data_IF_083544174596
#
_entry.id   IF_083544174596
#
_cell.length_a   1.000
_cell.length_b   1.000
_cell.length_c   1.000
_cell.angle_alpha   90.00
_cell.angle_beta   90.00
_cell.angle_gamma   90.00
#
_symmetry.space_group_name_H-M   'P 1'
#
loop_
_entity.id
_entity.type
_entity.pdbx_description
1 polymer ?
#
# COMPACT_ATOMS: atom_id res chain seq x y z
N UNK A 1 -18.09 0.66 -1.28
CA UNK A 1 -16.98 1.76 -1.98
C UNK A 1 -16.35 2.00 -1.45
N UNK A 2 -16.72 3.00 -0.47
CA UNK A 2 -16.29 3.80 0.86
C UNK A 2 -15.26 2.97 1.92
N UNK A 3 -15.60 2.03 2.04
CA UNK A 3 -15.15 1.10 2.87
C UNK A 3 -13.39 0.39 2.19
N UNK A 4 -13.90 0.64 0.79
CA UNK A 4 -12.47 -0.37 0.03
C UNK A 4 -11.44 0.55 0.00
N UNK A 5 -11.96 2.18 -0.30
CA UNK A 5 -10.82 3.09 -0.17
C UNK A 5 -9.73 3.22 0.36
N UNK A 6 -11.23 3.30 2.11
CA UNK A 6 -10.33 3.49 3.61
C UNK A 6 -9.25 2.39 3.47
N UNK A 7 -9.89 1.02 3.37
CA UNK A 7 -8.72 -0.40 3.48
C UNK A 7 -7.42 0.07 2.61
N UNK A 8 -7.57 0.34 1.52
CA UNK A 8 -6.77 0.92 0.29
C UNK A 8 -5.64 1.57 0.81
N UNK A 9 -5.97 2.46 1.24
CA UNK A 9 -5.03 3.55 2.19
C UNK A 9 -4.96 3.08 3.57
N UNK A 10 -4.88 2.77 4.10
CA UNK A 10 -4.69 2.52 5.46
C UNK A 10 -2.87 1.96 5.30
N UNK A 11 -2.57 0.92 4.52
CA UNK A 11 -1.06 0.74 4.76
C UNK A 11 -0.15 1.46 4.44
N UNK A 12 -0.47 2.31 3.37
CA UNK A 12 -0.13 3.55 2.66
C UNK A 12 0.45 5.01 3.64
N UNK A 13 -0.75 4.80 4.35
CA UNK A 13 -0.78 6.18 5.36
C UNK A 13 0.27 5.71 6.53
N UNK A 14 -0.06 4.40 7.25
CA UNK A 14 1.44 4.28 7.92
C UNK A 14 2.66 4.27 7.79
N UNK A 15 2.85 4.13 6.27
CA UNK A 15 3.93 3.30 6.06
C UNK A 15 4.50 5.00 5.57
N UNK A 16 3.96 6.19 5.06
CA UNK A 16 4.02 7.56 5.18
C UNK A 16 4.57 8.23 6.59
N UNK A 17 3.46 7.62 7.94
CA UNK A 17 4.31 8.05 9.08
C UNK A 17 5.31 7.61 9.45
N UNK A 18 5.52 6.33 9.08
CA UNK A 18 6.74 5.64 9.36
C UNK A 18 8.23 6.46 9.32
N UNK A 19 7.98 6.90 7.50
CA UNK A 19 9.05 7.30 7.27
C UNK A 19 9.16 8.72 7.34
N UNK A 20 8.31 9.83 7.41
CA UNK A 20 8.12 11.04 7.72
C UNK A 20 8.74 11.03 9.40
N UNK A 21 8.15 10.29 10.36
CA UNK A 21 8.73 10.33 11.63
C UNK A 21 10.52 9.87 11.06
N UNK A 22 10.78 8.74 10.27
CA UNK A 22 12.02 8.74 10.30
C UNK A 22 13.04 10.46 10.09
N UNK A 23 12.53 10.89 8.65
CA UNK A 23 13.05 12.02 8.45
C UNK A 23 13.17 13.20 9.06
N UNK A 24 12.13 13.31 9.89
CA UNK A 24 11.91 14.37 10.64
C UNK A 24 12.72 15.16 11.91
N UNK A 25 13.47 14.15 12.41
CA UNK A 25 14.72 14.81 12.82
C UNK A 25 15.62 14.90 12.41
N UNK A 26 16.16 14.28 11.62
CA UNK A 26 17.39 15.01 9.95
C UNK A 26 16.76 16.32 9.73
N UNK A 27 14.95 16.21 9.35
CA UNK A 27 15.06 17.73 8.69
C UNK A 27 14.96 18.96 9.51
N UNK A 28 14.89 18.63 11.02
CA UNK A 28 14.56 19.55 11.95
C UNK A 28 16.14 20.20 12.48
N UNK A 29 17.23 19.11 12.59
CA UNK A 29 18.46 19.40 12.45
C UNK A 29 19.09 19.96 11.68
N UNK A 30 18.75 20.37 10.68
CA UNK A 30 19.43 20.93 9.36
C UNK A 30 18.60 22.15 9.34
N UNK A 31 17.39 22.65 9.53
CA UNK A 31 16.27 23.29 8.92
C UNK A 31 15.40 24.64 9.96
N UNK A 32 14.86 24.24 10.58
CA UNK A 32 13.60 24.38 11.53
C UNK A 32 12.55 23.33 11.54
N UNK A 33 11.79 23.31 12.61
CA UNK A 33 10.41 22.12 13.00
C UNK A 33 9.31 22.48 11.76
N UNK A 34 8.92 23.99 11.27
CA UNK A 34 7.73 24.03 10.42
C UNK A 34 8.51 23.70 8.60
N UNK A 35 9.77 23.46 8.74
CA UNK A 35 10.10 22.92 7.27
C UNK A 35 9.71 21.37 7.65
N UNK A 36 9.82 20.84 8.34
CA UNK A 36 9.74 19.60 8.63
C UNK A 36 8.16 18.94 8.84
N UNK A 37 7.44 19.96 9.30
CA UNK A 37 6.44 19.25 9.29
C UNK A 37 5.44 19.66 8.20
N UNK A 38 6.30 20.85 6.97
CA UNK A 38 6.14 20.68 5.72
C UNK A 38 6.11 19.22 4.76
N UNK A 39 7.75 19.22 5.15
CA UNK A 39 8.17 17.48 4.28
C UNK A 39 6.86 16.86 4.83
N UNK A 40 6.20 16.56 6.31
CA UNK A 40 5.15 15.53 6.62
C UNK A 40 3.82 15.85 5.94
N UNK A 41 3.44 16.95 5.51
CA UNK A 41 2.48 17.53 4.69
C UNK A 41 2.47 16.82 3.20
N UNK A 42 4.03 17.25 2.91
CA UNK A 42 4.09 16.92 1.27
C UNK A 42 4.02 15.09 0.76
N UNK A 43 4.63 14.71 2.20
CA UNK A 43 4.58 13.30 1.98
C UNK A 43 3.10 12.61 2.14
N UNK A 44 2.43 12.82 3.18
CA UNK A 44 0.76 12.97 3.21
C UNK A 44 -0.20 13.04 2.17
N UNK A 45 -0.12 14.11 1.30
CA UNK A 45 -0.25 15.25 0.50
C UNK A 45 -0.08 13.60 -1.33
N UNK A 46 1.27 13.15 -1.13
CA UNK A 46 1.56 12.25 -2.16
C UNK A 46 1.07 10.86 -1.73
N UNK A 47 0.82 10.86 -0.64
CA UNK A 47 0.10 9.17 -0.35
C UNK A 47 -1.46 9.06 -0.48
N UNK A 48 -1.78 10.49 -0.28
CA UNK A 48 -3.41 10.50 -0.84
C UNK A 48 -3.63 10.48 -2.09
N UNK A 49 -2.79 11.17 -2.81
CA UNK A 49 -2.50 10.91 -4.79
C UNK A 49 -2.39 9.49 -4.83
N UNK A 50 -1.30 8.71 -4.26
CA UNK A 50 -1.19 7.25 -4.61
C UNK A 50 -2.22 6.14 -4.28
N UNK A 51 -2.91 6.55 -3.00
CA UNK A 51 -4.14 5.74 -2.21
C UNK A 51 -5.10 6.32 -3.25
N UNK A 52 -5.41 7.42 -4.18
CA UNK A 52 -6.49 7.57 -4.84
C UNK A 52 -6.45 6.78 -6.19
N UNK A 53 -4.87 6.71 -6.86
CA UNK A 53 -4.36 5.71 -8.07
C UNK A 53 -4.86 4.52 -7.75
N UNK A 54 -4.05 3.79 -6.22
CA UNK A 54 -4.53 2.39 -5.94
C UNK A 54 -5.86 2.15 -5.94
N UNK A 55 -6.94 3.43 -5.44
CA UNK A 55 -8.65 2.89 -5.47
C UNK A 55 -8.58 2.75 -7.11
N UNK A 56 -8.56 3.81 -7.70
CA UNK A 56 -9.05 3.66 -8.99
C UNK A 56 -8.68 2.35 -9.82
N UNK A 57 -7.43 1.76 -9.77
CA UNK A 57 -7.35 0.68 -10.13
C UNK A 57 -7.51 -0.68 -9.51
N UNK A 58 -8.36 -0.62 -8.23
CA UNK A 58 -8.33 -1.68 -7.66
C UNK A 58 -10.11 -1.63 -8.16
N UNK A 59 -11.14 -0.48 -7.77
CA UNK A 59 -12.36 0.19 -8.52
C UNK A 59 -12.41 -0.43 -10.22
N UNK A 60 -11.51 -0.50 -11.02
CA UNK A 60 -11.23 -1.23 -12.25
C UNK A 60 -11.27 -2.57 -12.42
N UNK A 61 -10.20 -3.04 -11.69
CA UNK A 61 -10.66 -4.75 -11.15
C UNK A 61 -11.59 -5.09 -10.92
N UNK A 62 -12.17 -4.35 -10.15
CA UNK A 62 -13.51 -4.78 -9.65
C UNK A 62 -14.46 -4.95 -10.34
N UNK A 63 -14.11 -4.31 -11.65
CA UNK A 63 -15.37 -4.80 -12.77
C UNK A 63 -15.23 -6.11 -13.33
N UNK A 64 -13.67 -6.46 -13.48
CA UNK A 64 -13.59 -7.86 -14.04
C UNK A 64 -13.87 -9.25 -12.79
N UNK A 65 -14.67 -8.91 -11.65
CA UNK A 65 -15.09 -9.70 -9.81
C UNK A 65 -16.26 -10.27 -10.69
N UNK A 66 -16.45 -11.56 -10.75
CA UNK A 66 -17.34 -12.07 -11.04
C UNK A 66 -18.89 -11.84 -10.87
N UNK A 67 -20.19 -11.20 -11.17
CA UNK A 67 -21.36 -10.73 -10.75
C UNK A 67 -21.99 -12.03 -9.94
N UNK A 68 -21.70 -12.96 -9.89
CA UNK A 68 -22.08 -13.98 -9.20
C UNK A 68 -21.87 -13.58 -7.70
N UNK A 69 -20.94 -13.09 -7.31
CA UNK A 69 -20.60 -13.31 -6.16
C UNK A 69 -21.06 -11.80 -4.68
N UNK A 70 -21.24 -12.28 -3.66
CA UNK A 70 -21.89 -11.58 -3.05
C UNK A 70 -21.09 -9.96 -2.75
N UNK A 71 -21.55 -9.23 -2.52
CA UNK A 71 -21.39 -7.85 -2.09
C UNK A 71 -19.80 -7.84 -1.35
N UNK A 72 -20.11 -8.83 -0.10
CA UNK A 72 -19.27 -9.35 0.79
C UNK A 72 -17.95 -9.33 0.53
N UNK A 73 -18.14 -10.71 -0.04
CA UNK A 73 -17.07 -11.11 -0.82
C UNK A 73 -16.28 -10.34 -1.99
N UNK A 74 -17.07 -9.55 -2.85
CA UNK A 74 -16.19 -8.87 -3.79
C UNK A 74 -15.06 -8.07 -2.66
N UNK A 75 -16.45 -7.05 -1.70
CA UNK A 75 -14.79 -6.21 -1.29
C UNK A 75 -13.84 -6.63 -0.49
N UNK A 76 -13.96 -7.60 0.27
CA UNK A 76 -13.19 -9.10 1.06
C UNK A 76 -12.01 -9.17 0.19
N UNK A 77 -12.13 -9.69 -1.03
CA UNK A 77 -10.93 -10.13 -1.78
C UNK A 77 -10.30 -8.49 -2.82
N UNK A 78 -11.18 -8.25 -2.67
CA UNK A 78 -10.44 -6.52 -3.42
C UNK A 78 -9.71 -5.81 -2.66
N UNK A 79 -10.28 -5.91 -0.83
CA UNK A 79 -9.44 -5.29 -0.21
C UNK A 79 -8.09 -5.95 0.28
N UNK A 80 -8.30 -7.27 -0.06
CA UNK A 80 -7.17 -8.05 0.30
C UNK A 80 -6.39 -8.20 -0.67
N UNK A 81 -6.31 -7.78 -1.70
CA UNK A 81 -5.46 -7.29 -2.90
C UNK A 81 -4.65 -6.36 -2.70
N UNK A 82 -5.86 -5.42 -2.55
CA UNK A 82 -5.52 -3.59 -2.29
C UNK A 82 -4.48 -3.81 -1.16
N UNK A 83 -4.72 -4.81 -0.05
CA UNK A 83 -3.38 -4.92 1.21
C UNK A 83 -2.17 -5.50 0.86
N UNK A 84 -2.49 -6.57 -0.30
CA UNK A 84 -1.17 -7.30 -0.61
C UNK A 84 -0.43 -6.00 -1.25
N UNK A 85 -0.76 -5.08 -2.45
CA UNK A 85 0.04 -4.68 -3.23
C UNK A 85 0.72 -3.37 -2.72
N UNK A 86 -0.31 -2.99 -1.66
CA UNK A 86 0.35 -1.80 -0.66
C UNK A 86 1.95 -2.35 -0.11
N UNK A 87 1.98 -3.45 0.36
CA UNK A 87 2.52 -4.74 1.17
C UNK A 87 3.96 -4.79 0.56
N UNK A 88 3.77 -5.20 -0.44
CA UNK A 88 4.40 -5.30 -1.80
C UNK A 88 5.45 -3.79 -2.25
N UNK A 89 4.31 -3.04 -2.34
CA UNK A 89 5.18 -1.43 -2.60
C UNK A 89 5.96 -1.19 -1.09
N UNK A 90 5.95 -1.52 -0.17
CA UNK A 90 6.37 -1.04 1.34
C UNK A 90 7.86 -2.11 1.34
N UNK A 91 7.61 -3.15 0.26
CA UNK A 91 9.04 -3.88 1.13
C UNK A 91 9.65 -3.48 -0.08
N UNK A 92 8.95 -3.25 -1.59
CA UNK A 92 10.06 -2.21 -2.46
C UNK A 92 10.77 -1.06 -1.98
N UNK A 93 9.77 -0.40 -1.53
CA UNK A 93 10.42 0.67 -0.66
C UNK A 93 11.85 0.83 0.28
N UNK A 94 11.48 -0.36 1.22
CA UNK A 94 12.37 -1.30 2.36
C UNK A 94 13.67 -1.55 1.59
N UNK A 95 13.18 -2.45 0.07
CA UNK A 95 14.75 -2.82 -0.56
C UNK A 95 15.68 -1.72 -0.94
N UNK A 96 14.61 -0.95 -1.37
CA UNK A 96 15.28 0.71 -1.91
C UNK A 96 16.19 1.25 -0.60
N UNK A 97 15.51 2.09 0.33
CA UNK A 97 16.23 2.38 1.02
C UNK A 97 16.83 2.04 1.80
N UNK A 98 17.32 0.43 1.98
CA UNK A 98 18.60 -0.44 3.13
C UNK A 98 19.56 -0.45 1.82
N UNK A 99 19.38 0.05 0.67
CA UNK A 99 20.36 -0.50 -0.65
C UNK A 99 20.74 -1.82 -0.61
N UNK A 100 19.74 -3.12 -0.38
CA UNK A 100 20.42 -3.98 -0.51
C UNK A 100 20.22 -4.82 -1.77
N UNK A 101 21.90 -5.25 -1.69
CA UNK A 101 22.16 -5.77 -2.72
C UNK A 101 21.54 -7.34 -3.02
N UNK A 102 21.40 -8.21 -4.14
CA UNK A 102 21.02 -9.70 -3.95
C UNK A 102 21.73 -10.11 -3.50
N UNK A 103 21.92 -11.12 -2.97
CA UNK A 103 23.24 -11.69 -2.76
C UNK A 103 23.57 -12.84 -4.38
N UNK A 104 25.19 -12.97 -3.91
CA UNK A 104 25.77 -13.26 -5.18
C UNK A 104 25.05 -14.26 -5.48
N UNK A 105 24.94 -15.71 -4.56
CA UNK A 105 23.99 -16.57 -5.27
C UNK A 105 22.58 -16.71 -5.77
N UNK A 106 21.97 -15.49 -5.61
CA UNK A 106 20.94 -15.62 -6.38
C UNK A 106 21.08 -14.48 -7.53
N UNK A 107 22.49 -13.42 -8.15
CA UNK A 107 22.42 -13.38 -8.98
C UNK A 107 22.91 -14.01 -9.99
N UNK A 108 24.11 -15.02 -10.22
CA UNK A 108 25.04 -16.05 -10.14
C UNK A 108 23.82 -17.11 -10.82
N UNK A 109 22.09 -16.98 -9.90
CA UNK A 109 21.51 -18.23 -10.60
C UNK A 109 20.68 -17.41 -11.73
N UNK A 110 20.46 -16.82 -11.27
CA UNK A 110 19.74 -15.74 -12.12
C UNK A 110 20.71 -14.70 -13.72
N UNK A 111 21.51 -14.89 -13.20
CA UNK A 111 22.59 -15.02 -14.56
C UNK A 111 23.05 -16.07 -15.94
N UNK A 112 22.98 -17.29 -14.90
CA UNK A 112 22.88 -18.58 -15.71
C UNK A 112 21.94 -18.94 -16.54
N UNK A 113 20.62 -18.27 -16.49
CA UNK A 113 19.32 -18.70 -17.03
C UNK A 113 19.85 -18.00 -18.25
N UNK A 114 20.54 -17.20 -19.15
CA UNK A 114 21.14 -16.95 -20.46
C UNK A 114 19.55 -15.46 -20.26
N UNK A 115 18.71 -15.62 -19.65
CA UNK A 115 17.74 -14.04 -19.62
C UNK A 115 17.46 -13.53 -18.60
N UNK A 116 18.25 -13.53 -17.73
CA UNK A 116 18.14 -13.01 -16.76
C UNK A 116 16.85 -12.19 -15.67
N UNK A 117 16.84 -10.87 -16.35
CA UNK A 117 15.49 -10.40 -16.06
C UNK A 117 14.39 -11.21 -16.60
N UNK A 118 14.08 -11.89 -17.36
CA UNK A 118 12.88 -12.75 -17.73
C UNK A 118 12.29 -13.91 -16.78
N UNK A 119 13.92 -14.20 -16.11
CA UNK A 119 13.78 -15.09 -14.73
C UNK A 119 13.19 -14.37 -13.44
N UNK A 120 14.07 -13.56 -13.36
CA UNK A 120 13.84 -12.57 -12.05
C UNK A 120 12.48 -12.15 -11.99
N UNK A 121 11.45 -11.57 -13.09
CA UNK A 121 10.45 -11.32 -13.48
C UNK A 121 9.21 -12.24 -13.55
N UNK A 122 10.18 -13.83 -14.14
CA UNK A 122 9.18 -14.57 -14.09
C UNK A 122 8.82 -15.27 -12.31
N UNK A 123 10.09 -15.01 -11.50
CA UNK A 123 10.02 -15.53 -10.26
C UNK A 123 9.36 -14.32 -9.48
N UNK A 124 9.17 -13.24 -9.73
CA UNK A 124 8.68 -12.28 -8.33
C UNK A 124 6.73 -12.33 -9.23
N UNK A 125 6.35 -12.45 -10.23
CA UNK A 125 5.46 -12.68 -10.62
C UNK A 125 4.64 -13.69 -10.15
N UNK A 126 5.30 -15.33 -9.75
CA UNK A 126 4.99 -16.18 -9.17
C UNK A 126 4.62 -15.76 -7.76
N UNK A 127 5.62 -15.43 -6.79
CA UNK A 127 5.06 -14.86 -5.43
C UNK A 127 4.38 -13.80 -5.58
N UNK A 128 4.23 -12.78 -6.22
CA UNK A 128 3.20 -11.77 -6.53
C UNK A 128 1.69 -12.46 -6.49
N UNK A 129 1.52 -13.11 -7.11
CA UNK A 129 0.21 -13.96 -7.92
C UNK A 129 -0.02 -14.85 -6.51
N UNK A 130 1.10 -15.91 -6.20
CA UNK A 130 0.47 -16.40 -4.56
C UNK A 130 0.37 -15.91 -3.77
N UNK A 131 0.96 -14.68 -3.54
CA UNK A 131 0.47 -13.85 -2.22
C UNK A 131 -0.81 -13.55 -2.56
N UNK A 132 -0.96 -13.31 -3.72
CA UNK A 132 -2.77 -12.57 -3.86
C UNK A 132 -3.78 -13.70 -3.87
N UNK A 133 -3.39 -14.96 -4.77
CA UNK A 133 -4.18 -15.85 -4.79
C UNK A 133 -4.81 -16.27 -3.70
N UNK A 134 -3.75 -16.81 -2.91
CA UNK A 134 -3.81 -17.52 -2.11
C UNK A 134 -5.12 -17.10 -0.39
N UNK A 135 -4.82 -15.62 0.26
CA UNK A 135 -5.58 -15.18 0.09
C UNK A 135 -7.34 -14.54 -0.07
N UNK A 136 -7.12 -14.46 -1.46
CA UNK A 136 -8.12 -14.68 -2.18
C UNK A 136 -9.02 -15.95 -2.38
N UNK A 137 -8.72 -16.83 -2.85
CA UNK A 137 -8.91 -18.64 -2.60
C UNK A 137 -9.61 -18.62 -1.30
N UNK A 138 -8.33 -18.37 -0.18
CA UNK A 138 -9.45 -18.22 1.03
C UNK A 138 -10.85 -17.67 1.73
N UNK A 139 -10.95 -16.32 1.08
CA UNK A 139 -12.05 -15.80 1.28
C UNK A 139 -13.11 -16.38 0.47
N UNK A 140 -12.71 -16.26 -0.91
CA UNK A 140 -13.90 -17.22 -1.71
C UNK A 140 -14.59 -18.52 -1.13
N UNK A 141 -13.45 -19.47 -0.84
CA UNK A 141 -14.19 -21.21 0.08
C UNK A 141 -14.02 -20.99 1.37
N UNK A 142 -14.18 -19.75 2.14
CA UNK A 142 -14.33 -19.79 3.26
C UNK A 142 -15.35 -18.99 4.14
N UNK A 143 -16.76 -18.84 4.39
CA UNK A 143 -17.31 -17.66 5.14
C UNK A 143 -17.03 -17.22 6.60
N UNK A 144 -15.82 -18.05 6.96
CA UNK A 144 -15.81 -17.52 8.05
C UNK A 144 -14.05 -16.62 7.79
N UNK A 145 -13.41 -17.22 7.12
CA UNK A 145 -12.36 -16.46 6.55
C UNK A 145 -12.78 -14.79 5.97
N UNK A 146 -13.72 -14.95 4.97
CA UNK A 146 -14.68 -13.81 4.52
C UNK A 146 -14.93 -12.44 5.55
N UNK A 147 -15.46 -13.23 7.04
CA UNK A 147 -16.06 -12.50 8.33
C UNK A 147 -15.07 -12.16 8.86
N UNK A 148 -14.11 -12.86 8.85
CA UNK A 148 -12.90 -12.42 9.84
C UNK A 148 -12.37 -11.00 8.77
N UNK A 149 -12.20 -10.99 7.40
CA UNK A 149 -11.79 -10.05 6.82
C UNK A 149 -12.54 -8.92 7.21
N UNK A 150 -13.81 -9.08 6.64
CA UNK A 150 -14.53 -7.91 6.45
C UNK A 150 -14.85 -7.41 8.10
N UNK A 151 -14.54 -8.05 8.93
CA UNK A 151 -14.75 -7.79 10.57
C UNK A 151 -13.24 -6.68 10.90
N UNK A 152 -12.38 -7.19 10.11
CA UNK A 152 -11.02 -6.58 10.51
C UNK A 152 -11.22 -5.14 9.37
N UNK A 153 -11.91 -5.19 8.36
CA UNK A 153 -11.80 -3.84 7.61
C UNK A 153 -12.66 -2.84 8.22
N UNK A 154 -13.95 -3.60 8.75
CA UNK A 154 -14.47 -2.46 10.02
C UNK A 154 -13.79 -1.63 10.79
N UNK A 155 -12.74 -2.64 11.40
CA UNK A 155 -12.00 -2.13 12.97
C UNK A 155 -11.47 -0.93 12.04
N UNK A 156 -10.61 -1.42 11.08
CA UNK A 156 -9.65 -0.46 10.23
C UNK A 156 -10.33 1.06 10.02
N UNK A 157 -11.35 0.77 9.42
CA UNK A 157 -12.26 1.78 8.57
C UNK A 157 -12.48 3.09 10.04
N UNK A 158 -12.19 3.12 11.49
CA UNK A 158 -13.02 3.56 11.80
C UNK A 158 -11.39 4.75 12.00
N UNK A 159 -9.87 3.61 12.04
CA UNK A 159 -8.73 4.35 12.07
C UNK A 159 -8.99 5.32 10.83
N UNK A 160 -9.25 4.74 9.76
CA UNK A 160 -9.29 5.86 8.46
C UNK A 160 -9.90 7.02 8.39
N UNK A 161 -10.91 7.22 9.40
CA UNK A 161 -10.59 9.01 9.70
C UNK A 161 -10.03 9.78 10.15
N UNK A 162 -9.65 8.99 11.08
CA UNK A 162 -8.01 10.21 11.40
C UNK A 162 -7.40 10.39 10.40
N UNK A 163 -6.91 9.30 9.46
CA UNK A 163 -6.04 9.81 8.78
C UNK A 163 -5.98 10.71 7.83
N UNK A 164 -7.81 10.66 7.38
CA UNK A 164 -7.99 11.97 6.36
C UNK A 164 -7.99 13.19 6.72
N UNK A 165 -8.51 13.43 8.51
CA UNK A 165 -8.29 14.49 9.39
C UNK A 165 -6.94 14.83 8.92
N UNK A 166 -6.11 13.90 8.91
CA UNK A 166 -4.25 14.49 8.77
C UNK A 166 -4.28 14.78 7.20
N UNK A 167 -4.94 14.46 6.43
CA UNK A 167 -4.62 15.03 4.95
C UNK A 167 -5.40 16.18 4.44
N UNK A 168 -6.40 16.58 5.32
CA UNK A 168 -6.73 17.64 5.33
C UNK A 168 -5.94 18.68 5.47
N UNK A 169 -5.50 18.34 6.99
CA UNK A 169 -4.48 19.33 7.76
C UNK A 169 -3.20 19.47 6.80
N UNK A 170 -2.86 18.62 6.52
CA UNK A 170 -1.56 18.49 5.76
C UNK A 170 -1.91 19.77 4.03
N UNK A 171 -3.07 19.67 3.92
CA UNK A 171 -3.51 20.24 2.91
C UNK A 171 -3.56 21.74 2.67
N UNK A 172 -4.04 22.14 4.39
CA UNK A 172 -4.08 23.37 4.92
C UNK A 172 -2.86 24.29 4.87
N UNK A 173 -1.79 22.93 5.39
CA UNK A 173 -0.25 23.54 5.78
C UNK A 173 0.06 23.49 4.63
N UNK A 174 0.36 23.45 3.25
CA UNK A 174 0.54 23.36 2.46
C UNK A 174 0.33 24.42 1.58
N UNK A 175 -0.95 24.70 1.63
CA UNK A 175 -1.54 26.10 0.93
C UNK A 175 -0.95 27.67 1.34
N UNK A 176 -0.76 27.05 3.06
CA UNK A 176 -0.19 28.43 4.21
C UNK A 176 1.00 28.74 4.01
N UNK A 177 1.89 27.77 3.70
CA UNK A 177 3.17 27.71 2.91
C UNK A 177 3.30 28.36 1.52
N UNK A 178 2.05 28.34 0.64
CA UNK A 178 2.44 28.50 -0.65
C UNK A 178 1.79 30.14 -1.05
N UNK A 179 1.13 30.48 -0.14
CA UNK A 179 0.37 31.80 -0.52
C UNK A 179 1.89 32.73 0.35
#
# INVERSE_FOLDING_TARGET
>A
MWSLFLVTALPLHIWTFFLAFRDFDWVTERTNSWDAVGVVAYGLTFTLVECSIVFIVAALLGLLVSPKWSEKKRIAVMGVLAIVLALWSMFNQIYFLRETKLPAQFVGFYAATGRPLLALYATALIFASLSAALPAYGILRSDKVEKAVTEGFERLSVLMILYLVFDAAALVILVIRNI
#
